data_IF_465489903755
#
_entry.id   IF_465489903755
#
_cell.length_a   1.000
_cell.length_b   1.000
_cell.length_c   1.000
_cell.angle_alpha   90.00
_cell.angle_beta   90.00
_cell.angle_gamma   90.00
#
_symmetry.space_group_name_H-M   'P 1'
#
loop_
_entity.id
_entity.type
_entity.pdbx_description
1 polymer ?
#
# COMPACT_ATOMS: atom_id res chain seq x y z
N UNK A 1 19.09 9.09 -14.69
CA UNK A 1 18.80 8.58 -13.25
C UNK A 1 17.91 9.18 -12.38
N UNK A 2 16.81 8.66 -11.92
CA UNK A 2 15.91 8.88 -10.74
C UNK A 2 17.18 9.72 -9.50
N UNK A 3 16.61 10.80 -9.31
CA UNK A 3 17.11 11.41 -8.11
C UNK A 3 17.41 10.56 -7.01
N UNK A 4 16.56 9.71 -6.61
CA UNK A 4 16.16 9.03 -5.65
C UNK A 4 17.70 8.11 -5.72
N UNK A 5 18.51 7.87 -6.97
CA UNK A 5 19.66 6.84 -6.80
C UNK A 5 20.49 7.52 -6.16
N UNK A 6 20.61 8.62 -6.47
CA UNK A 6 21.97 9.68 -6.02
C UNK A 6 21.75 9.45 -4.69
N UNK A 7 20.83 8.86 -3.96
CA UNK A 7 20.39 9.50 -2.50
C UNK A 7 20.36 8.06 -1.41
N UNK A 8 20.13 6.92 -2.67
CA UNK A 8 19.68 5.45 -1.69
C UNK A 8 20.28 4.65 -2.52
N UNK A 9 20.45 3.69 -1.70
CA UNK A 9 21.13 2.31 -2.33
C UNK A 9 20.53 1.64 -1.84
N UNK A 10 19.59 0.73 -2.86
CA UNK A 10 18.38 -0.23 -2.70
C UNK A 10 19.11 -1.54 -2.94
N UNK A 11 18.51 -2.52 -1.70
CA UNK A 11 19.36 -4.06 -1.92
C UNK A 11 18.00 -4.93 -1.34
N UNK A 12 18.24 -6.19 -2.17
CA UNK A 12 17.81 -7.42 -0.96
C UNK A 12 18.18 -7.58 -0.18
N UNK A 13 17.35 -7.79 0.79
CA UNK A 13 17.91 -8.24 2.50
C UNK A 13 17.08 -9.47 2.97
N UNK A 14 17.47 -10.14 4.30
CA UNK A 14 16.91 -11.09 5.11
C UNK A 14 16.29 -10.24 5.99
N UNK A 15 15.15 -10.24 6.29
CA UNK A 15 14.51 -9.65 7.28
C UNK A 15 15.36 -10.15 9.05
N UNK A 16 16.25 -11.37 8.63
CA UNK A 16 17.01 -11.30 9.80
C UNK A 16 18.25 -10.63 10.50
N UNK A 17 18.37 -10.46 9.31
CA UNK A 17 19.98 -9.21 9.82
C UNK A 17 19.00 -8.11 10.13
N UNK A 18 18.10 -7.33 9.74
CA UNK A 18 17.48 -5.89 9.79
C UNK A 18 15.92 -5.91 10.78
N UNK A 19 15.81 -6.90 11.76
CA UNK A 19 14.73 -7.00 12.28
C UNK A 19 14.38 -5.24 13.45
N UNK A 20 15.72 -5.31 13.94
CA UNK A 20 15.57 -3.56 14.71
C UNK A 20 14.78 -2.58 13.93
N UNK A 21 15.60 -2.48 12.79
CA UNK A 21 15.66 -1.06 11.66
C UNK A 21 14.37 -1.33 11.31
N UNK A 22 14.23 -2.60 10.39
CA UNK A 22 12.66 -2.46 10.33
C UNK A 22 11.46 -2.07 11.13
N UNK A 23 11.69 -2.60 12.14
CA UNK A 23 11.00 -2.02 13.25
C UNK A 23 10.43 -0.70 13.37
N UNK A 24 12.00 0.16 13.53
CA UNK A 24 12.07 1.35 13.46
C UNK A 24 11.67 2.00 12.82
N UNK A 25 11.82 1.84 11.18
CA UNK A 25 10.86 2.48 10.23
C UNK A 25 9.40 2.45 10.03
N UNK A 26 9.02 1.52 10.72
CA UNK A 26 7.61 0.92 10.75
C UNK A 26 7.00 2.39 11.58
N UNK A 27 7.94 2.42 13.41
CA UNK A 27 7.46 3.66 13.65
C UNK A 27 7.57 4.49 13.46
N UNK A 28 8.39 5.11 12.94
CA UNK A 28 8.95 6.05 12.33
C UNK A 28 7.57 6.32 11.43
N UNK A 29 7.67 5.39 10.09
CA UNK A 29 6.59 5.76 9.23
C UNK A 29 5.50 6.09 9.86
N UNK A 30 4.85 5.98 10.60
CA UNK A 30 3.57 5.78 11.26
C UNK A 30 3.45 7.24 12.09
N UNK A 31 4.28 8.12 12.24
CA UNK A 31 4.14 9.45 12.63
C UNK A 31 3.47 10.38 11.51
N UNK A 32 3.51 10.21 9.91
CA UNK A 32 3.11 10.66 9.14
C UNK A 32 1.02 10.77 8.90
N UNK A 33 0.80 9.36 9.34
CA UNK A 33 -0.51 9.12 9.25
C UNK A 33 -1.20 10.06 10.35
N UNK A 34 -2.55 10.28 9.67
CA UNK A 34 -3.10 11.54 10.36
C UNK A 34 -3.89 10.93 12.07
N UNK A 35 -3.83 11.47 12.98
CA UNK A 35 -4.13 11.02 14.39
C UNK A 35 -5.38 10.13 14.15
N UNK A 36 -7.08 10.92 13.18
CA UNK A 36 -8.13 10.18 13.40
C UNK A 36 -7.85 8.66 12.73
N UNK A 37 -6.45 8.40 11.92
CA UNK A 37 -6.87 6.90 10.99
C UNK A 37 -5.44 6.53 11.12
N UNK A 38 -4.59 6.77 12.44
CA UNK A 38 -3.27 6.15 12.54
C UNK A 38 -3.33 4.59 13.56
N UNK A 39 -2.72 3.61 12.49
CA UNK A 39 -2.83 2.32 12.95
C UNK A 39 -2.17 2.51 14.57
N UNK A 40 -2.42 1.61 15.47
CA UNK A 40 -1.86 1.20 16.60
C UNK A 40 -0.53 0.84 15.82
N UNK A 41 1.10 1.32 16.90
CA UNK A 41 1.95 0.66 16.85
C UNK A 41 1.88 -1.03 16.83
N UNK A 42 2.19 -1.91 15.99
CA UNK A 42 2.17 -3.17 16.16
C UNK A 42 3.17 -3.45 17.04
N UNK A 43 3.35 -3.87 18.33
CA UNK A 43 4.07 -4.99 18.94
C UNK A 43 5.12 -5.22 18.36
N UNK A 44 6.59 -5.24 18.73
CA UNK A 44 7.72 -5.65 18.27
C UNK A 44 7.35 -7.11 17.73
N UNK A 45 6.98 -7.68 18.72
CA UNK A 45 7.25 -9.53 18.70
C UNK A 45 6.12 -9.90 17.26
N UNK A 46 5.05 -9.26 17.11
CA UNK A 46 4.32 -9.37 16.41
C UNK A 46 4.89 -9.16 14.94
N UNK A 47 5.37 -7.72 15.29
CA UNK A 47 5.94 -7.43 13.61
C UNK A 47 7.03 -8.57 13.19
N UNK A 48 7.53 -9.00 14.20
CA UNK A 48 8.91 -10.07 13.90
C UNK A 48 8.49 -11.36 13.53
N UNK A 49 7.07 -11.64 14.18
CA UNK A 49 6.68 -12.92 13.64
C UNK A 49 6.16 -13.19 11.98
N UNK A 50 5.64 -12.05 12.06
CA UNK A 50 4.77 -11.41 10.55
C UNK A 50 5.85 -11.51 9.56
N UNK A 51 7.21 -11.31 9.96
CA UNK A 51 8.73 -11.00 8.88
C UNK A 51 8.64 -12.72 8.55
N UNK A 52 8.54 -13.54 9.47
CA UNK A 52 9.04 -15.15 9.50
C UNK A 52 7.86 -15.93 8.72
N UNK A 53 7.36 -15.28 8.06
CA UNK A 53 6.05 -16.30 7.67
C UNK A 53 6.39 -16.45 5.88
N UNK A 54 7.09 -15.60 5.28
CA UNK A 54 7.50 -15.44 3.98
C UNK A 54 7.89 -16.59 3.39
N UNK A 55 7.42 -16.57 1.87
CA UNK A 55 8.08 -17.84 1.08
C UNK A 55 9.69 -17.49 0.31
N UNK A 56 10.50 -18.62 0.15
CA UNK A 56 11.47 -18.60 -0.86
C UNK A 56 11.41 -17.35 -1.90
N UNK A 57 10.17 -17.48 -2.50
CA UNK A 57 10.07 -16.44 -3.55
C UNK A 57 9.90 -15.11 -2.86
N UNK A 58 9.61 -14.91 -1.59
CA UNK A 58 9.07 -13.61 -1.39
C UNK A 58 10.25 -12.57 -1.46
N UNK A 59 10.16 -11.20 -1.87
CA UNK A 59 11.50 -10.66 -1.86
C UNK A 59 11.41 -9.68 -0.86
N UNK A 60 12.32 -8.72 -0.04
CA UNK A 60 12.43 -7.85 0.81
C UNK A 60 13.77 -6.89 0.38
N UNK A 61 12.98 -5.58 0.40
CA UNK A 61 13.71 -4.32 -0.05
C UNK A 61 14.29 -3.63 0.77
N UNK A 62 15.76 -3.07 1.02
CA UNK A 62 15.94 -1.75 2.28
C UNK A 62 16.39 -0.96 1.11
N UNK A 63 16.28 0.59 1.57
CA UNK A 63 16.54 1.67 1.18
C UNK A 63 18.03 2.07 2.41
N UNK A 64 18.76 2.00 2.02
CA UNK A 64 19.83 2.41 2.62
C UNK A 64 20.30 3.99 2.17
N UNK A 65 20.75 4.74 2.99
CA UNK A 65 20.78 6.22 2.61
C UNK A 65 22.06 6.03 2.19
N UNK A 66 22.78 6.78 1.57
CA UNK A 66 24.08 6.52 0.97
C UNK A 66 25.09 7.45 2.59
N UNK A 67 24.75 8.12 2.51
CA UNK A 67 25.83 9.46 3.15
C UNK A 67 25.99 8.58 4.54
N UNK A 68 25.03 7.69 5.74
CA UNK A 68 24.97 7.11 6.34
C UNK A 68 24.94 5.53 6.68
N UNK A 69 24.82 4.88 5.88
CA UNK A 69 24.29 3.25 5.58
C UNK A 69 22.95 3.46 6.23
N UNK A 70 22.00 4.52 6.98
CA UNK A 70 21.09 4.15 7.53
C UNK A 70 19.74 3.71 6.98
N UNK A 71 19.01 2.43 7.19
CA UNK A 71 18.07 1.91 6.78
C UNK A 71 16.81 3.13 6.72
N UNK A 72 16.50 3.41 6.07
CA UNK A 72 14.86 4.42 5.73
C UNK A 72 13.70 4.02 5.17
N UNK A 73 13.72 2.82 4.83
CA UNK A 73 12.44 2.15 3.83
C UNK A 73 12.75 0.89 3.64
N UNK A 74 11.67 0.29 3.56
CA UNK A 74 11.45 -0.90 2.94
C UNK A 74 10.60 -1.44 2.32
N UNK A 75 10.40 -2.17 1.24
CA UNK A 75 9.38 -3.03 0.58
C UNK A 75 9.18 -4.31 0.24
N UNK A 76 8.05 -5.30 0.53
CA UNK A 76 8.28 -6.39 0.76
C UNK A 76 7.21 -6.90 -0.92
N UNK A 77 7.62 -7.57 -1.63
CA UNK A 77 7.13 -8.05 -2.65
C UNK A 77 6.68 -9.47 -2.56
N UNK A 78 5.54 -9.90 -2.93
CA UNK A 78 5.22 -11.58 -2.94
C UNK A 78 5.64 -12.15 -4.51
N UNK A 79 5.80 -13.20 -5.01
CA UNK A 79 5.67 -13.23 -6.32
C UNK A 79 5.51 -15.09 -6.39
N UNK A 80 3.82 -14.62 -7.06
CA UNK A 80 3.05 -15.54 -7.18
C UNK A 80 2.72 -15.92 -8.87
N UNK A 81 2.68 -17.41 -9.26
CA UNK A 81 2.41 -17.37 -10.84
C UNK A 81 3.15 -16.89 -11.70
N UNK A 82 2.82 -15.62 -12.04
CA UNK A 82 2.59 -14.24 -13.21
C UNK A 82 3.25 -13.29 -12.54
N UNK A 83 2.37 -13.05 -11.32
CA UNK A 83 2.30 -11.87 -10.55
C UNK A 83 3.17 -11.46 -9.46
N UNK A 84 3.88 -10.15 -9.54
CA UNK A 84 4.73 -9.47 -8.66
C UNK A 84 3.47 -8.69 -8.16
N UNK A 85 3.50 -9.35 -6.39
CA UNK A 85 2.54 -8.32 -5.43
C UNK A 85 3.21 -7.66 -4.79
N UNK A 86 2.62 -5.91 -4.91
CA UNK A 86 3.83 -4.83 -4.07
C UNK A 86 2.72 -5.11 -2.28
N UNK A 87 3.11 -6.23 -1.71
CA UNK A 87 2.72 -6.06 -0.52
C UNK A 87 2.68 -5.14 0.53
N UNK A 88 4.03 -5.01 1.07
CA UNK A 88 4.07 -3.46 1.70
C UNK A 88 5.49 -2.25 1.27
N UNK A 89 5.02 -1.26 1.35
CA UNK A 89 5.82 -0.29 1.27
C UNK A 89 6.19 0.82 2.52
N UNK A 90 7.19 1.07 3.20
CA UNK A 90 7.53 1.92 4.34
C UNK A 90 8.76 2.60 4.24
N UNK A 91 8.28 4.02 4.46
CA UNK A 91 9.68 4.47 4.48
C UNK A 91 9.20 5.86 5.74
N UNK A 92 10.75 5.96 6.15
CA UNK A 92 10.39 7.35 7.09
C UNK A 92 10.65 8.64 6.65
N UNK A 93 9.40 10.03 6.89
CA UNK A 93 9.02 10.83 6.08
C UNK A 93 9.76 11.69 6.12
N UNK A 94 10.97 11.64 6.95
CA UNK A 94 11.76 13.15 6.75
C UNK A 94 12.80 12.62 5.41
N UNK A 95 12.74 11.78 4.82
CA UNK A 95 13.25 10.71 3.77
C UNK A 95 12.81 10.95 2.55
N UNK A 96 11.20 11.56 2.49
CA UNK A 96 10.76 11.37 1.49
C UNK A 96 10.73 12.63 0.55
N UNK A 97 11.57 13.69 0.93
CA UNK A 97 11.80 14.76 0.09
C UNK A 97 12.94 14.52 -0.91
N UNK A 98 14.31 13.09 -0.11
CA UNK A 98 14.74 12.94 -0.89
C UNK A 98 14.75 11.63 -1.97
N UNK A 99 13.47 11.58 -2.08
CA UNK A 99 12.44 10.39 -2.73
C UNK A 99 13.02 8.93 -2.81
N UNK A 100 13.01 8.65 -1.35
CA UNK A 100 13.01 7.31 -0.79
C UNK A 100 12.07 6.34 -1.55
N UNK A 101 11.02 6.59 -1.38
CA UNK A 101 9.50 6.34 -2.16
C UNK A 101 10.09 5.69 -3.99
N UNK A 102 10.66 6.20 -4.40
CA UNK A 102 11.25 6.68 -5.90
C UNK A 102 12.21 5.95 -5.97
N UNK A 103 12.93 5.73 -5.18
CA UNK A 103 14.55 4.58 -5.30
C UNK A 103 13.84 3.48 -4.91
N UNK A 104 13.12 2.89 -3.83
CA UNK A 104 12.69 1.64 -3.88
C UNK A 104 11.84 1.01 -4.78
N UNK A 105 10.94 1.75 -5.44
CA UNK A 105 10.02 1.45 -6.31
C UNK A 105 11.28 1.02 -7.87
N UNK A 106 11.57 1.87 -7.91
CA UNK A 106 12.81 2.55 -9.17
C UNK A 106 13.54 0.61 -8.77
N UNK A 107 14.32 0.45 -8.00
CA UNK A 107 15.38 -0.64 -7.93
C UNK A 107 14.66 -1.83 -7.87
N UNK A 108 13.38 -2.44 -7.11
CA UNK A 108 12.30 -3.29 -7.45
C UNK A 108 12.29 -3.53 -9.06
N UNK A 109 12.04 -2.14 -9.55
CA UNK A 109 11.26 -2.70 -11.60
C UNK A 109 12.87 -3.15 -12.30
N UNK A 110 14.09 -2.57 -11.46
CA UNK A 110 14.46 -2.95 -12.28
C UNK A 110 14.93 -5.11 -12.02
N UNK A 111 15.40 -4.78 -10.77
CA UNK A 111 15.44 -6.18 -10.00
C UNK A 111 14.16 -6.99 -10.68
N UNK A 112 13.31 -6.86 -10.78
CA UNK A 112 12.19 -7.57 -11.44
C UNK A 112 12.19 -7.60 -13.16
N UNK A 113 12.70 -6.71 -13.52
CA UNK A 113 13.17 -6.72 -15.35
C UNK A 113 13.17 -7.47 -16.13
N UNK A 114 13.95 -8.71 -15.86
CA UNK A 114 13.56 -10.09 -16.42
C UNK A 114 12.37 -10.66 -16.26
N UNK A 115 11.83 -10.61 -15.13
CA UNK A 115 10.71 -11.18 -14.68
C UNK A 115 9.80 -10.61 -15.65
N UNK A 116 9.62 -9.55 -15.68
CA UNK A 116 8.45 -8.46 -16.54
C UNK A 116 8.78 -8.47 -17.86
N UNK A 117 9.94 -8.60 -18.35
CA UNK A 117 9.74 -9.54 -19.86
C UNK A 117 9.56 -10.68 -20.29
N UNK A 118 9.67 -11.40 -19.07
CA UNK A 118 8.93 -12.61 -19.58
C UNK A 118 7.58 -13.02 -19.16
N UNK A 119 6.66 -11.64 -19.44
CA UNK A 119 5.23 -11.75 -19.19
C UNK A 119 4.95 -11.85 -17.39
N UNK A 120 5.50 -11.36 -16.83
CA UNK A 120 5.17 -10.63 -15.49
C UNK A 120 4.60 -9.48 -15.55
N UNK A 121 3.68 -9.81 -14.32
CA UNK A 121 3.24 -7.82 -13.99
C UNK A 121 3.27 -7.81 -12.62
N UNK A 122 3.64 -6.53 -12.49
CA UNK A 122 3.26 -6.20 -11.13
C UNK A 122 2.06 -5.34 -10.71
N UNK A 123 1.90 -5.46 -9.55
CA UNK A 123 0.42 -5.55 -8.89
C UNK A 123 0.39 -4.53 -7.52
N UNK A 124 0.29 -3.13 -7.74
CA UNK A 124 -0.12 -2.41 -6.17
C UNK A 124 -1.36 -2.78 -5.50
N UNK A 125 -1.93 -3.60 -5.56
CA UNK A 125 -3.54 -3.91 -5.13
C UNK A 125 -4.74 -2.72 -5.45
N UNK A 126 -5.38 -2.75 -4.93
CA UNK A 126 -6.91 -1.91 -5.24
C UNK A 126 -6.84 -0.90 -5.15
N UNK A 127 -7.55 0.14 -5.25
CA UNK A 127 -7.49 1.78 -4.24
C UNK A 127 -8.58 1.29 -3.48
N UNK A 128 -8.28 1.48 -2.48
CA UNK A 128 -9.02 1.91 -1.20
C UNK A 128 -10.05 2.95 -1.23
N UNK A 129 -11.50 2.61 -0.98
CA UNK A 129 -12.38 3.53 -0.73
C UNK A 129 -12.59 4.06 0.50
N UNK A 130 -11.85 3.95 1.31
CA UNK A 130 -11.61 3.80 2.91
C UNK A 130 -10.89 5.01 2.91
N UNK A 131 -9.51 4.53 2.59
CA UNK A 131 -7.95 5.89 2.61
C UNK A 131 -7.81 6.26 1.26
N UNK A 132 -8.04 7.80 1.36
CA UNK A 132 -7.21 8.52 0.07
C UNK A 132 -5.83 8.44 0.42
N UNK A 133 -5.48 7.76 -0.65
CA UNK A 133 -3.60 8.20 -0.93
C UNK A 133 -3.84 8.65 -2.47
N UNK A 134 -2.36 9.37 -2.83
CA UNK A 134 -2.64 9.32 -3.93
C UNK A 134 -1.11 8.79 -4.27
N UNK A 135 -1.04 7.60 -4.00
CA UNK A 135 0.38 6.48 -4.19
C UNK A 135 0.11 5.86 -5.23
N UNK A 136 -1.53 5.62 -5.75
CA UNK A 136 -1.41 5.04 -6.92
C UNK A 136 -1.41 5.99 -8.52
N UNK A 137 -2.10 7.04 -7.88
CA UNK A 137 -1.82 7.90 -9.18
C UNK A 137 -0.41 8.53 -9.53
N UNK A 138 0.64 8.53 -8.58
CA UNK A 138 1.91 8.26 -8.05
C UNK A 138 3.24 7.27 -8.96
N UNK A 139 2.46 6.13 -8.84
CA UNK A 139 2.95 4.75 -9.71
C UNK A 139 2.52 5.06 -11.25
N UNK A 140 1.39 5.80 -11.72
CA UNK A 140 1.05 5.92 -12.77
C UNK A 140 1.90 6.90 -13.81
N UNK A 141 2.17 8.20 -12.85
CA UNK A 141 3.09 9.07 -13.11
C UNK A 141 4.00 8.96 -13.60
N UNK A 142 4.71 8.13 -12.70
CA UNK A 142 6.26 7.80 -12.54
C UNK A 142 6.85 6.78 -12.99
N UNK A 143 6.53 5.55 -13.19
CA UNK A 143 6.23 4.46 -13.17
C UNK A 143 5.64 3.35 -14.34
N UNK A 144 5.05 3.99 -14.86
CA UNK A 144 4.00 3.74 -16.10
C UNK A 144 2.98 2.41 -15.85
N UNK A 145 2.74 2.55 -14.59
CA UNK A 145 1.59 1.67 -13.98
C UNK A 145 0.17 2.32 -14.26
N UNK A 146 -0.75 1.35 -14.68
CA UNK A 146 -2.08 1.81 -15.45
C UNK A 146 -2.94 1.20 -14.18
N UNK A 147 -4.22 1.41 -14.02
CA UNK A 147 -5.44 1.14 -13.84
C UNK A 147 -5.92 -0.01 -14.14
N UNK A 148 -6.08 -1.11 -13.92
CA UNK A 148 -6.93 -2.34 -14.39
C UNK A 148 -8.09 -2.64 -13.79
N UNK A 149 -9.10 -1.82 -14.22
CA UNK A 149 -10.46 -1.94 -13.95
C UNK A 149 -11.91 -3.20 -14.36
N UNK A 150 -12.08 -3.29 -13.21
CA UNK A 150 -12.51 -4.73 -12.73
C UNK A 150 -14.06 -4.30 -12.11
N UNK A 151 -15.12 -5.20 -13.04
CA UNK A 151 -16.87 -5.25 -12.64
C UNK A 151 -16.68 -5.83 -10.80
N UNK A 152 -17.37 -4.59 -10.12
CA UNK A 152 -17.60 -4.79 -8.95
C UNK A 152 -18.96 -5.40 -8.84
N UNK A 153 -18.77 -6.67 -8.45
CA UNK A 153 -19.85 -7.35 -7.91
C UNK A 153 -20.38 -7.71 -6.54
N UNK A 154 -21.31 -6.45 -6.07
CA UNK A 154 -22.07 -6.57 -4.55
C UNK A 154 -23.10 -7.62 -4.47
N UNK A 155 -22.75 -8.65 -3.20
CA UNK A 155 -23.86 -9.27 -2.73
C UNK A 155 -24.34 -8.92 -1.40
N UNK A 156 -25.25 -8.64 -1.12
CA UNK A 156 -25.64 -8.14 0.02
C UNK A 156 -26.49 -9.03 0.50
N UNK A 157 -26.20 -9.24 2.09
CA UNK A 157 -26.98 -10.44 2.29
C UNK A 157 -28.41 -10.09 2.92
N UNK A 158 -29.65 -11.09 2.20
CA UNK A 158 -30.71 -10.58 2.49
C UNK A 158 -31.48 -10.27 3.44
N UNK A 159 -30.54 -10.21 4.77
CA UNK A 159 -31.38 -9.52 6.01
C UNK A 159 -31.38 -8.35 5.96
N UNK A 160 -30.63 -7.67 5.37
CA UNK A 160 -30.03 -6.46 5.28
C UNK A 160 -30.56 -5.53 4.09
N UNK A 161 -30.75 -6.11 2.76
CA UNK A 161 -30.93 -6.01 1.82
C UNK A 161 -32.44 -4.41 1.71
N UNK A 162 -33.13 -5.07 2.37
CA UNK A 162 -34.19 -3.60 2.47
C UNK A 162 -33.67 -2.16 3.39
N UNK A 163 -33.42 -2.74 4.90
CA UNK A 163 -32.51 -1.70 5.37
C UNK A 163 -31.52 -0.57 4.51
N UNK A 164 -30.39 -1.47 3.94
CA UNK A 164 -29.04 -1.23 3.06
C UNK A 164 -30.49 0.38 1.92
N UNK A 165 -30.96 -0.63 1.19
CA UNK A 165 -31.85 -0.33 -0.40
C UNK A 165 -32.72 1.44 0.69
N UNK A 166 -32.84 1.20 1.84
CA UNK A 166 -33.44 3.09 2.38
C UNK A 166 -31.91 3.54 2.80
N UNK A 167 -31.39 2.91 3.31
CA UNK A 167 -29.93 3.88 3.82
C UNK A 167 -29.94 4.46 2.87
N UNK A 168 -28.85 3.95 1.31
CA UNK A 168 -28.54 3.98 0.38
C UNK A 168 -29.26 5.25 -0.13
N UNK A 169 -30.96 5.48 -0.48
CA UNK A 169 -31.04 6.32 -0.71
C UNK A 169 -31.08 7.63 -0.42
N UNK A 170 -30.38 7.75 1.05
CA UNK A 170 -30.71 8.74 1.83
C UNK A 170 -29.41 9.04 2.20
N UNK A 171 -28.31 8.91 1.59
CA UNK A 171 -26.65 8.60 1.80
C UNK A 171 -26.31 9.88 1.73
N UNK A 172 -26.91 10.76 1.05
CA UNK A 172 -26.14 12.26 0.76
C UNK A 172 -26.37 12.69 2.62
N UNK A 173 -26.99 12.79 3.05
CA UNK A 173 -27.31 12.75 4.49
C UNK A 173 -25.84 12.29 5.38
N UNK A 174 -25.54 11.06 5.21
CA UNK A 174 -24.89 10.16 5.77
C UNK A 174 -23.44 10.51 5.44
N UNK A 175 -22.89 11.61 4.35
CA UNK A 175 -21.68 12.14 3.72
C UNK A 175 -20.84 13.57 4.16
N UNK A 176 -22.10 14.18 5.04
CA UNK A 176 -22.18 15.36 5.80
C UNK A 176 -21.76 15.01 7.24
N UNK A 177 -21.82 13.59 7.66
CA UNK A 177 -21.33 13.22 9.09
C UNK A 177 -20.26 11.91 9.08
N UNK A 178 -19.60 12.42 8.19
CA UNK A 178 -18.42 11.49 7.74
C UNK A 178 -17.40 11.65 9.01
N UNK A 179 -17.29 12.52 10.05
CA UNK A 179 -16.38 11.95 10.85
C UNK A 179 -17.18 11.20 12.19
N UNK A 180 -17.87 10.30 12.06
CA UNK A 180 -18.08 9.58 13.00
C UNK A 180 -17.86 7.94 12.20
N UNK A 181 -16.62 7.32 13.02
CA UNK A 181 -16.07 6.08 12.35
C UNK A 181 -16.98 5.18 11.86
N UNK A 182 -18.47 4.49 12.21
CA UNK A 182 -19.37 3.83 11.97
C UNK A 182 -19.72 4.14 10.37
N UNK A 183 -20.04 5.43 10.45
CA UNK A 183 -20.53 6.24 9.02
C UNK A 183 -20.22 6.98 8.30
N UNK A 184 -18.63 6.59 8.53
CA UNK A 184 -17.36 6.88 7.47
C UNK A 184 -17.00 5.34 6.92
N UNK A 185 -17.67 4.57 7.75
CA UNK A 185 -17.59 2.82 6.88
C UNK A 185 -18.51 2.81 6.31
N UNK A 186 -20.06 3.08 6.61
CA UNK A 186 -21.05 2.92 6.25
C UNK A 186 -20.95 4.40 4.71
N UNK A 187 -20.44 5.00 4.53
CA UNK A 187 -20.02 5.75 3.55
C UNK A 187 -19.13 5.13 2.06
N UNK A 188 -18.42 4.49 2.93
CA UNK A 188 -17.51 3.61 1.95
C UNK A 188 -18.43 2.59 1.16
N UNK A 189 -18.95 2.03 1.91
CA UNK A 189 -20.38 1.33 1.56
C UNK A 189 -21.24 1.80 0.10
N UNK A 190 -21.53 3.18 0.23
CA UNK A 190 -22.17 3.84 -0.81
C UNK A 190 -21.18 4.30 -1.45
N UNK A 191 -20.48 4.58 -1.82
CA UNK A 191 -19.39 4.79 -2.64
C UNK A 191 -18.79 3.05 -3.41
N UNK A 192 -18.92 2.48 -3.00
CA UNK A 192 -18.72 1.40 -3.80
C UNK A 192 -19.61 0.34 -4.26
N UNK A 193 -20.97 0.78 -4.09
CA UNK A 193 -21.98 0.64 -4.55
C UNK A 193 -22.01 1.81 -5.45
N UNK A 194 -21.99 3.08 -5.38
CA UNK A 194 -22.38 4.20 -6.87
C UNK A 194 -21.35 3.52 -7.62
N UNK A 195 -19.76 3.07 -7.86
CA UNK A 195 -19.00 2.98 -8.27
C UNK A 195 -19.68 1.30 -9.23
N UNK A 196 -20.09 0.23 -8.70
CA UNK A 196 -20.95 -0.51 -9.27
C UNK A 196 -22.17 -0.37 -9.76
N UNK A 197 -23.01 0.97 -10.06
CA UNK A 197 -23.85 1.29 -10.52
C UNK A 197 -23.13 2.03 -11.59
N UNK A 198 -22.15 3.39 -11.65
CA UNK A 198 -21.95 3.86 -12.97
C UNK A 198 -21.38 3.79 -13.67
N UNK A 199 -21.31 2.68 -14.04
CA UNK A 199 -21.50 1.44 -15.26
C UNK A 199 -22.52 1.02 -16.38
N UNK A 200 -23.65 2.17 -16.05
CA UNK A 200 -24.70 2.24 -16.94
C UNK A 200 -24.52 3.61 -17.80
#
# INVERSE_FOLDING_TARGET
MLQGERNFEIRLIHAEDYKEELYSVVCDSLSAYPKKYRPVNPSKENFISSLNSSSLKDRLYGAFYRDTGKLCGYAFIHIRKKVIDFSILKTIPSFEKLQVNAALIYGILLDCNDLLSSGFYICDGSKSVFHETNFQDYLEKYFAFRKAYVDLHIVYNPKYRFTFKVLYRLRFLFYKLDSIRLIHKLNAIFKMQECAIEKL
#
